data_IF_446194193564
#
_entry.id   IF_446194193564
#
_cell.length_a   1.000
_cell.length_b   1.000
_cell.length_c   1.000
_cell.angle_alpha   90.00
_cell.angle_beta   90.00
_cell.angle_gamma   90.00
#
_symmetry.space_group_name_H-M   'P 1'
#
loop_
_entity.id
_entity.type
_entity.pdbx_description
1 polymer ?
#
# COMPACT_ATOMS: atom_id res chain seq x y z
N UNK A 1 39.03 51.32 67.44
CA UNK A 1 38.06 51.18 66.03
C UNK A 1 37.61 49.92 66.27
N UNK A 2 35.59 49.29 66.93
CA UNK A 2 35.62 48.21 67.00
C UNK A 2 34.16 48.66 67.65
N UNK A 3 32.74 47.96 67.22
CA UNK A 3 31.87 47.77 67.85
C UNK A 3 30.54 48.06 67.09
N UNK A 4 30.24 47.37 66.22
CA UNK A 4 28.70 46.98 65.29
C UNK A 4 27.95 46.68 65.93
N UNK A 5 26.34 47.37 66.70
CA UNK A 5 25.48 46.72 66.96
C UNK A 5 24.34 46.33 66.06
N UNK A 6 23.82 45.09 65.60
CA UNK A 6 22.67 45.22 65.17
C UNK A 6 20.93 45.53 65.56
N UNK A 7 19.74 45.65 64.84
CA UNK A 7 19.55 44.83 64.50
C UNK A 7 18.54 45.13 63.30
N UNK A 8 17.90 44.67 62.62
CA UNK A 8 16.68 43.66 62.22
C UNK A 8 15.96 43.71 61.16
N UNK A 9 15.51 42.56 60.64
CA UNK A 9 14.11 42.47 60.08
C UNK A 9 14.40 42.05 58.18
N UNK A 10 14.06 40.48 58.01
CA UNK A 10 12.83 40.29 57.11
C UNK A 10 12.94 40.53 55.85
N UNK A 11 13.36 39.41 55.49
CA UNK A 11 12.85 39.49 54.14
C UNK A 11 13.26 37.70 53.71
N UNK A 12 12.54 36.90 53.81
CA UNK A 12 11.63 35.38 54.09
C UNK A 12 11.12 35.68 52.68
N UNK A 13 11.54 35.75 51.24
CA UNK A 13 11.48 35.18 49.81
C UNK A 13 11.24 34.07 49.65
N UNK A 14 9.96 33.88 49.26
CA UNK A 14 9.23 32.55 49.41
C UNK A 14 9.83 32.62 47.57
N UNK A 15 10.73 31.40 47.36
CA UNK A 15 10.44 30.61 46.44
C UNK A 15 9.60 29.54 46.07
N UNK A 16 8.66 30.04 45.56
CA UNK A 16 7.49 28.92 44.66
C UNK A 16 8.25 28.21 44.42
N UNK A 17 9.01 27.14 44.92
CA UNK A 17 9.09 25.84 44.37
C UNK A 17 7.96 25.11 43.83
N UNK A 18 7.32 25.20 42.38
CA UNK A 18 6.17 24.68 41.73
C UNK A 18 7.16 23.01 41.47
N UNK A 19 6.88 22.50 42.31
CA UNK A 19 6.55 20.87 42.29
C UNK A 19 5.51 20.50 41.39
N UNK A 20 5.69 20.36 40.33
CA UNK A 20 4.85 19.64 39.16
C UNK A 20 5.73 18.36 39.31
N UNK A 21 5.12 17.70 40.40
CA UNK A 21 4.77 16.24 40.17
C UNK A 21 3.81 15.36 39.59
N UNK A 22 3.97 15.60 38.50
CA UNK A 22 2.96 14.53 37.57
C UNK A 22 3.88 13.29 37.81
N UNK A 23 3.39 12.48 37.93
CA UNK A 23 3.82 11.03 38.21
C UNK A 23 3.33 10.30 36.92
N UNK A 24 4.70 10.62 36.22
CA UNK A 24 5.04 9.59 34.84
C UNK A 24 4.67 8.38 35.39
N UNK A 25 3.64 8.05 34.59
CA UNK A 25 3.44 6.59 34.66
C UNK A 25 5.09 5.56 33.89
N UNK A 26 5.74 4.68 34.92
CA UNK A 26 6.67 4.46 34.65
C UNK A 26 6.56 3.47 33.22
N UNK A 27 5.23 3.43 32.75
CA UNK A 27 4.85 2.49 31.00
C UNK A 27 5.13 3.52 29.85
N UNK A 28 4.95 4.78 30.41
CA UNK A 28 4.50 6.28 29.66
C UNK A 28 6.24 6.62 29.16
N UNK A 29 7.61 6.55 29.94
CA UNK A 29 8.85 6.76 29.58
C UNK A 29 9.07 6.64 28.47
N UNK A 30 9.51 7.51 28.11
CA UNK A 30 9.98 7.82 26.53
C UNK A 30 8.89 7.76 25.60
N UNK A 31 7.90 7.87 25.86
CA UNK A 31 6.67 7.73 24.83
C UNK A 31 6.65 8.73 23.68
N UNK A 32 6.75 8.59 22.45
CA UNK A 32 6.38 9.45 21.17
C UNK A 32 7.99 10.18 21.05
N UNK A 33 8.97 9.58 22.14
CA UNK A 33 10.08 10.18 22.00
C UNK A 33 11.04 9.69 20.73
N UNK A 34 10.92 8.04 20.75
CA UNK A 34 11.98 6.94 20.23
C UNK A 34 11.54 6.49 18.92
N UNK A 35 11.62 6.10 17.75
CA UNK A 35 11.96 5.37 16.71
C UNK A 35 12.60 5.57 15.87
N UNK A 36 11.90 5.48 14.56
CA UNK A 36 12.54 6.06 13.21
C UNK A 36 11.50 6.68 12.25
N UNK A 37 11.83 7.03 11.40
CA UNK A 37 11.03 7.64 10.15
C UNK A 37 10.31 6.95 10.08
N UNK A 38 9.55 5.66 9.92
CA UNK A 38 8.70 4.34 9.44
C UNK A 38 7.27 4.40 10.92
N UNK A 39 8.14 4.47 12.50
CA UNK A 39 7.40 4.16 13.60
C UNK A 39 8.11 4.75 14.47
N UNK A 40 7.46 5.30 15.38
CA UNK A 40 7.48 5.49 16.66
C UNK A 40 7.51 4.81 17.69
N UNK A 41 8.12 4.07 18.05
CA UNK A 41 8.64 3.20 19.35
C UNK A 41 10.05 3.35 19.80
N UNK A 42 9.96 2.10 21.19
CA UNK A 42 10.62 2.48 22.05
C UNK A 42 11.59 1.40 22.42
N UNK A 43 11.71 0.58 21.17
CA UNK A 43 12.64 -1.24 21.10
C UNK A 43 13.06 -1.08 19.83
N UNK A 44 14.31 -1.20 19.38
CA UNK A 44 14.75 -2.00 17.75
C UNK A 44 14.60 -3.69 18.38
N UNK A 45 14.45 -4.02 16.68
CA UNK A 45 14.32 -5.62 16.10
C UNK A 45 16.07 -5.76 16.09
N UNK A 46 15.94 -7.49 16.87
CA UNK A 46 17.10 -8.04 15.98
C UNK A 46 16.54 -8.79 14.62
N UNK A 47 17.18 -8.92 13.76
CA UNK A 47 16.83 -9.25 12.70
C UNK A 47 16.99 -10.82 11.88
N UNK A 48 16.39 -11.57 12.35
CA UNK A 48 16.59 -12.73 12.37
C UNK A 48 17.79 -13.74 11.27
N UNK A 49 17.28 -13.05 10.03
CA UNK A 49 18.35 -13.07 8.89
C UNK A 49 19.50 -13.39 9.41
N UNK A 50 20.36 -11.64 9.67
CA UNK A 50 22.05 -11.51 9.65
C UNK A 50 22.17 -11.18 11.22
N UNK A 51 21.36 -11.38 12.08
CA UNK A 51 21.11 -10.77 13.68
C UNK A 51 21.89 -9.59 14.08
N UNK A 52 21.63 -8.66 13.17
CA UNK A 52 21.64 -7.46 13.25
C UNK A 52 20.33 -6.57 14.43
N UNK A 53 20.68 -5.43 14.92
CA UNK A 53 19.70 -4.99 15.45
C UNK A 53 19.44 -3.54 14.41
N UNK A 54 18.37 -3.26 14.36
CA UNK A 54 17.91 -2.45 13.63
C UNK A 54 16.17 -1.57 14.17
N UNK A 55 16.63 -0.16 14.02
CA UNK A 55 15.09 0.26 14.32
C UNK A 55 14.05 -0.01 13.93
N UNK A 56 13.57 -0.78 12.26
CA UNK A 56 12.66 -1.46 11.91
C UNK A 56 12.89 -2.36 10.99
N UNK A 57 11.95 -2.89 10.20
CA UNK A 57 12.12 -3.71 9.12
C UNK A 57 12.77 -2.98 8.09
N UNK A 58 11.98 -1.85 7.74
CA UNK A 58 11.85 -0.82 6.82
C UNK A 58 13.18 -0.16 6.83
N UNK A 59 13.87 0.00 8.00
CA UNK A 59 15.55 0.57 7.85
C UNK A 59 16.80 0.04 7.93
N UNK A 60 16.21 -2.03 7.84
CA UNK A 60 16.95 -3.01 7.82
C UNK A 60 17.12 -3.12 6.17
N UNK A 61 15.70 -3.17 5.22
CA UNK A 61 15.34 -3.25 4.37
C UNK A 61 16.36 -2.55 3.46
N UNK A 62 16.37 -1.03 3.55
CA UNK A 62 16.97 -0.24 2.79
C UNK A 62 18.69 -0.12 3.24
N UNK A 63 18.94 -0.27 4.46
CA UNK A 63 20.51 -0.96 4.73
C UNK A 63 20.90 -1.98 4.19
N UNK A 64 20.09 -3.14 3.89
CA UNK A 64 20.83 -4.25 2.75
C UNK A 64 20.58 -4.03 1.39
N UNK A 65 20.30 -2.86 0.70
CA UNK A 65 19.97 -2.48 -0.53
C UNK A 65 21.14 -2.73 -1.06
N UNK A 66 22.53 -2.20 -0.40
CA UNK A 66 24.00 -1.41 -0.36
C UNK A 66 24.77 -2.52 -0.37
N UNK A 67 24.03 -3.71 -0.04
CA UNK A 67 25.23 -5.10 0.31
C UNK A 67 24.47 -6.49 -0.35
N UNK A 68 24.42 -7.46 0.61
CA UNK A 68 23.56 -8.44 0.48
C UNK A 68 22.23 -8.39 0.24
N UNK A 69 21.69 -8.31 -0.86
CA UNK A 69 20.12 -8.07 -0.78
C UNK A 69 19.22 -9.10 0.08
N UNK A 70 18.48 -9.06 1.03
CA UNK A 70 17.33 -9.33 2.06
C UNK A 70 16.71 -8.81 2.56
N UNK A 71 15.52 -9.65 3.30
CA UNK A 71 14.28 -9.00 4.27
C UNK A 71 13.86 -9.64 4.99
N UNK A 72 13.64 -8.99 6.26
CA UNK A 72 12.69 -9.61 7.23
C UNK A 72 11.96 -9.77 7.00
N UNK A 73 11.08 -11.70 7.73
CA UNK A 73 10.25 -11.44 7.87
C UNK A 73 9.35 -11.59 9.19
N UNK A 74 8.39 -10.32 9.14
CA UNK A 74 8.01 -9.87 10.02
C UNK A 74 7.46 -10.92 11.47
N UNK A 75 6.89 -12.34 10.94
CA UNK A 75 6.55 -13.29 11.95
C UNK A 75 7.90 -13.83 13.01
N UNK A 76 9.30 -13.81 12.39
CA UNK A 76 10.51 -14.59 12.67
C UNK A 76 11.08 -13.74 13.73
N UNK A 77 10.72 -12.89 13.92
CA UNK A 77 11.47 -11.71 15.06
C UNK A 77 10.78 -12.30 16.25
N UNK A 78 12.06 -12.57 16.85
CA UNK A 78 11.81 -13.45 18.46
C UNK A 78 12.64 -12.59 19.61
N UNK A 79 13.10 -11.41 18.98
CA UNK A 79 13.98 -10.63 20.14
C UNK A 79 13.92 -9.15 19.72
N UNK A 80 13.50 -8.56 20.91
CA UNK A 80 13.94 -6.74 20.62
C UNK A 80 15.06 -6.32 21.84
N UNK A 81 15.32 -4.90 21.78
CA UNK A 81 16.31 -4.41 22.30
C UNK A 81 15.52 -3.30 22.56
N UNK A 82 15.43 -3.07 24.07
CA UNK A 82 14.63 -1.82 24.49
C UNK A 82 15.76 -0.50 24.64
N UNK A 83 15.03 0.53 23.76
CA UNK A 83 15.82 1.84 23.50
C UNK A 83 16.03 2.84 25.26
N UNK A 84 15.11 2.20 25.91
CA UNK A 84 15.48 3.12 27.14
C UNK A 84 16.71 2.65 28.10
N UNK A 85 17.04 1.61 28.09
CA UNK A 85 17.56 0.28 28.95
C UNK A 85 18.95 -0.57 28.22
N UNK A 86 18.95 -0.69 27.16
CA UNK A 86 19.46 -1.28 26.25
C UNK A 86 18.96 -2.78 26.67
N UNK A 87 18.24 -3.19 26.92
CA UNK A 87 17.98 -4.92 27.80
C UNK A 87 17.78 -5.42 25.96
N UNK A 88 18.23 -6.85 25.82
CA UNK A 88 18.20 -7.33 24.89
C UNK A 88 17.03 -8.65 25.93
N UNK A 89 15.65 -8.42 25.11
CA UNK A 89 14.64 -9.27 25.83
C UNK A 89 13.91 -10.29 24.40
N UNK A 90 13.09 -11.68 25.03
CA UNK A 90 11.92 -11.83 24.11
C UNK A 90 10.69 -10.35 23.10
N UNK A 91 10.16 -11.04 22.06
CA UNK A 91 8.92 -10.41 22.05
C UNK A 91 8.16 -9.80 23.06
N UNK A 92 7.88 -9.13 23.48
CA UNK A 92 7.15 -8.69 24.62
C UNK A 92 6.15 -7.06 24.74
N UNK A 93 5.25 -6.75 24.89
CA UNK A 93 4.69 -5.37 24.53
C UNK A 93 5.42 -4.29 26.05
N UNK A 94 6.22 -4.96 26.75
CA UNK A 94 6.85 -4.05 27.72
C UNK A 94 7.95 -4.45 28.27
N UNK A 95 9.21 -3.87 28.52
CA UNK A 95 10.74 -4.09 28.91
C UNK A 95 10.99 -5.05 30.52
N UNK A 96 11.42 -6.11 29.77
CA UNK A 96 11.10 -6.79 31.23
C UNK A 96 12.67 -6.18 32.20
N UNK A 97 13.07 -5.55 32.11
CA UNK A 97 14.09 -4.86 32.76
C UNK A 97 13.48 -3.69 33.90
N UNK A 98 13.51 -2.35 32.55
CA UNK A 98 12.34 -1.17 33.49
C UNK A 98 10.86 -1.43 33.13
N UNK A 99 9.92 -1.74 32.45
CA UNK A 99 9.02 -2.15 32.70
C UNK A 99 7.82 -1.07 31.81
N UNK A 100 8.75 -0.05 31.23
CA UNK A 100 8.41 0.37 29.92
C UNK A 100 7.76 -0.26 29.17
N UNK A 101 6.51 0.46 29.07
CA UNK A 101 5.82 -0.32 27.67
C UNK A 101 6.83 0.29 26.09
N UNK A 102 7.07 -0.67 25.21
CA UNK A 102 8.08 -0.56 23.95
C UNK A 102 7.23 0.22 22.76
N UNK A 103 5.82 0.07 23.25
CA UNK A 103 4.76 0.74 22.10
C UNK A 103 3.69 0.61 22.94
N UNK A 104 2.88 1.95 22.10
CA UNK A 104 1.52 1.92 22.42
C UNK A 104 0.52 0.91 22.32
N UNK A 105 0.53 0.78 20.72
CA UNK A 105 -0.01 -0.45 20.27
C UNK A 105 1.17 -1.10 19.80
N UNK A 106 0.38 -2.47 20.40
CA UNK A 106 1.60 -3.91 20.37
C UNK A 106 0.64 -5.07 19.85
N UNK A 107 1.21 -5.15 18.52
CA UNK A 107 0.62 -6.59 18.00
C UNK A 107 1.53 -7.70 17.93
N UNK A 108 1.40 -8.81 19.02
CA UNK A 108 2.49 -9.92 18.77
C UNK A 108 2.14 -10.85 18.05
N UNK A 109 1.10 -11.22 16.61
CA UNK A 109 1.10 -11.78 15.62
C UNK A 109 2.52 -10.98 14.47
N UNK A 110 2.05 -10.20 14.58
CA UNK A 110 3.16 -9.03 13.38
C UNK A 110 4.44 -8.51 14.06
N UNK A 111 4.72 -9.32 15.03
CA UNK A 111 5.91 -8.46 16.61
C UNK A 111 6.40 -6.74 15.75
N UNK A 112 4.86 -6.23 16.03
CA UNK A 112 5.24 -4.69 15.49
C UNK A 112 4.51 -3.88 16.72
N UNK A 113 5.25 -2.70 16.63
CA UNK A 113 5.42 -1.82 17.58
C UNK A 113 5.21 -0.24 17.26
N UNK A 114 4.07 0.39 17.46
CA UNK A 114 4.04 2.20 17.12
C UNK A 114 3.32 2.52 18.88
N UNK A 115 3.66 4.22 18.87
CA UNK A 115 3.52 4.63 19.67
C UNK A 115 2.30 5.77 19.47
N UNK A 116 2.48 6.13 17.96
CA UNK A 116 1.46 6.93 17.02
C UNK A 116 0.00 6.27 17.01
N UNK A 117 -0.55 6.24 18.10
CA UNK A 117 -2.20 5.26 18.11
C UNK A 117 -3.15 5.83 17.33
N UNK A 118 -2.96 7.68 17.12
CA UNK A 118 -3.71 8.32 16.01
C UNK A 118 -4.25 7.75 14.64
N UNK A 119 -3.21 6.58 14.26
CA UNK A 119 -3.61 6.18 12.77
C UNK A 119 -4.34 4.94 12.98
N UNK A 120 -4.72 4.69 13.81
CA UNK A 120 -5.93 3.37 13.97
C UNK A 120 -5.41 2.23 13.78
N UNK A 121 -4.03 1.80 13.98
CA UNK A 121 -3.45 0.71 14.06
C UNK A 121 -4.46 -0.80 14.33
N UNK A 122 -4.60 -1.48 13.58
CA UNK A 122 -5.00 -2.77 13.85
C UNK A 122 -4.92 -4.29 13.12
N UNK A 123 -5.16 -4.89 13.87
CA UNK A 123 -4.53 -5.98 13.09
C UNK A 123 -5.34 -7.10 12.70
N UNK A 124 -5.34 -7.29 10.81
CA UNK A 124 -6.74 -8.13 10.25
C UNK A 124 -6.24 -9.94 10.17
N UNK A 125 -6.50 -10.46 10.96
CA UNK A 125 -6.67 -12.20 10.78
C UNK A 125 -6.59 -12.81 9.42
N UNK A 126 -7.40 -12.21 8.65
CA UNK A 126 -7.58 -12.80 7.38
C UNK A 126 -6.40 -12.66 6.47
N UNK A 127 -6.06 -11.35 6.57
CA UNK A 127 -4.20 -10.99 5.87
C UNK A 127 -3.19 -10.89 6.74
N UNK A 128 -3.27 -11.32 8.13
CA UNK A 128 -2.38 -12.23 8.66
C UNK A 128 -1.64 -10.53 9.43
N UNK A 129 -2.00 -9.74 8.86
CA UNK A 129 -1.62 -8.18 9.01
C UNK A 129 -1.74 -6.83 9.77
N UNK A 130 -1.20 -6.14 10.34
CA UNK A 130 -1.19 -4.65 10.62
C UNK A 130 -1.60 -3.52 9.46
N UNK A 131 -2.84 -3.19 9.25
CA UNK A 131 -3.56 -1.82 8.55
C UNK A 131 -3.44 -0.60 9.36
N UNK A 132 -3.88 0.23 9.11
CA UNK A 132 -4.05 1.57 9.35
C UNK A 132 -5.62 2.36 8.87
N UNK A 133 -6.16 3.26 10.06
CA UNK A 133 -6.77 4.14 9.67
C UNK A 133 -8.34 3.46 10.05
N UNK A 134 -8.00 2.64 11.32
CA UNK A 134 -9.23 2.35 11.85
C UNK A 134 -9.67 1.01 11.83
N UNK A 135 -10.19 -0.14 12.40
CA UNK A 135 -10.73 -0.96 12.47
C UNK A 135 -12.24 -1.29 11.98
N UNK A 136 -13.22 -0.37 12.31
CA UNK A 136 -13.79 0.24 12.05
C UNK A 136 -14.43 0.37 10.76
N UNK A 137 -13.53 1.01 9.58
CA UNK A 137 -13.60 1.73 9.01
C UNK A 137 -13.23 0.99 7.35
N UNK A 138 -12.83 -0.16 7.73
CA UNK A 138 -12.48 -1.00 6.81
C UNK A 138 -13.14 -2.13 7.19
N UNK A 139 -13.36 -3.47 6.22
CA UNK A 139 -13.70 -4.74 6.38
C UNK A 139 -12.81 -5.79 5.27
N UNK A 140 -12.54 -6.72 5.69
CA UNK A 140 -11.88 -7.81 4.73
C UNK A 140 -13.00 -8.56 3.84
N UNK A 141 -12.21 -8.48 2.77
CA UNK A 141 -13.15 -9.48 1.47
C UNK A 141 -12.70 -10.61 1.48
N UNK A 142 -13.48 -11.81 1.87
CA UNK A 142 -12.64 -13.20 1.65
C UNK A 142 -12.67 -13.42 -0.06
N UNK A 143 -13.69 -13.21 -0.67
CA UNK A 143 -13.14 -13.45 -1.94
C UNK A 143 -11.96 -12.46 -2.30
N UNK A 144 -11.84 -11.25 -2.54
CA UNK A 144 -10.74 -10.59 -2.72
C UNK A 144 -9.46 -10.67 -1.73
N UNK A 145 -9.25 -11.58 -1.05
CA UNK A 145 -8.24 -11.68 0.21
C UNK A 145 -7.51 -10.23 0.44
N UNK A 146 -8.19 -9.36 0.39
CA UNK A 146 -7.59 -7.97 1.05
C UNK A 146 -8.94 -7.30 1.71
N UNK A 147 -8.28 -6.24 2.67
CA UNK A 147 -9.07 -4.88 3.15
C UNK A 147 -9.66 -4.41 2.58
N UNK A 148 -10.22 -3.14 2.06
CA UNK A 148 -11.11 -2.52 1.50
C UNK A 148 -11.86 -1.36 2.72
N UNK A 149 -12.04 -0.19 2.51
CA UNK A 149 -12.80 1.11 3.57
C UNK A 149 -14.20 0.52 2.96
N UNK A 150 -15.04 -0.03 4.27
CA UNK A 150 -16.26 -0.12 4.02
C UNK A 150 -17.04 0.93 3.06
N UNK A 151 -16.63 2.03 2.28
CA UNK A 151 -17.54 2.39 1.63
C UNK A 151 -17.34 1.83 0.32
N UNK A 152 -16.26 0.42 0.11
CA UNK A 152 -16.49 -0.38 -0.79
C UNK A 152 -17.74 -1.60 -0.75
N UNK A 153 -17.60 -1.81 0.89
CA UNK A 153 -19.08 -2.86 0.82
C UNK A 153 -19.51 -2.86 -0.07
N UNK A 154 -20.24 -4.11 -1.09
CA UNK A 154 -20.76 -4.64 -1.94
C UNK A 154 -20.81 -3.57 -3.15
N UNK A 155 -20.00 -2.85 -3.12
CA UNK A 155 -19.94 -2.05 -4.39
C UNK A 155 -18.67 -2.14 -5.55
N UNK A 156 -17.40 -3.04 -5.12
CA UNK A 156 -15.95 -3.47 -5.44
C UNK A 156 -16.71 -4.69 -6.43
N UNK A 157 -16.11 -4.82 -7.53
CA UNK A 157 -15.74 -6.08 -8.59
C UNK A 157 -15.36 -6.58 -7.89
N UNK A 158 -15.53 -7.82 -7.01
CA UNK A 158 -14.64 -8.76 -6.77
C UNK A 158 -14.15 -9.71 -7.37
N UNK A 159 -12.84 -10.15 -7.69
CA UNK A 159 -12.25 -10.93 -8.52
C UNK A 159 -11.39 -11.92 -7.02
N UNK A 160 -11.73 -13.05 -7.55
CA UNK A 160 -11.03 -14.27 -6.53
C UNK A 160 -9.34 -13.86 -6.36
N UNK A 161 -8.92 -13.85 -5.07
CA UNK A 161 -7.28 -13.51 -5.07
C UNK A 161 -6.23 -12.25 -5.74
N UNK A 162 -7.62 -11.22 -5.81
CA UNK A 162 -6.97 -10.66 -6.97
C UNK A 162 -5.40 -9.79 -6.52
N UNK A 163 -5.17 -9.67 -4.99
CA UNK A 163 -4.06 -9.16 -4.37
C UNK A 163 -2.98 -10.27 -4.52
N UNK A 164 -3.25 -11.21 -4.20
CA UNK A 164 -2.57 -12.38 -3.94
C UNK A 164 -1.84 -13.01 -5.54
N UNK A 165 -0.89 -12.05 -6.01
CA UNK A 165 -0.70 -12.49 -7.31
C UNK A 165 0.28 -11.37 -7.70
N UNK A 166 1.34 -11.31 -8.31
CA UNK A 166 2.67 -10.73 -8.83
C UNK A 166 1.71 -9.42 -9.42
N UNK A 167 2.26 -8.28 -9.45
CA UNK A 167 2.02 -7.15 -10.70
C UNK A 167 2.79 -7.53 -12.47
N UNK A 168 1.93 -7.36 -13.08
CA UNK A 168 1.94 -7.58 -14.45
C UNK A 168 2.73 -6.90 -15.31
N UNK A 169 3.38 -6.26 -14.57
CA UNK A 169 4.65 -5.08 -15.19
C UNK A 169 5.69 -4.87 -14.18
N UNK A 170 6.23 -4.80 -13.06
CA UNK A 170 7.08 -5.10 -12.28
C UNK A 170 7.35 -6.36 -11.63
N UNK A 171 6.68 -7.37 -11.95
CA UNK A 171 5.99 -8.92 -11.26
C UNK A 171 6.87 -9.01 -9.90
N UNK A 172 6.59 -7.71 -9.35
CA UNK A 172 6.69 -8.16 -7.76
C UNK A 172 5.47 -8.07 -7.34
N UNK A 173 5.52 -9.22 -5.87
CA UNK A 173 4.54 -9.58 -5.13
C UNK A 173 3.42 -8.15 -4.75
N UNK A 174 2.45 -8.07 -5.16
CA UNK A 174 1.40 -7.22 -4.49
C UNK A 174 0.96 -6.61 -3.31
N UNK A 175 0.76 -7.89 -2.43
CA UNK A 175 0.71 -8.03 -0.76
C UNK A 175 1.97 -7.55 -0.13
N UNK A 176 3.09 -8.04 -0.29
CA UNK A 176 4.22 -7.34 0.26
C UNK A 176 5.18 -6.16 0.05
N UNK A 177 4.51 -5.62 -1.24
CA UNK A 177 4.57 -4.41 -1.89
C UNK A 177 4.28 -3.25 -0.94
N UNK A 178 4.87 -2.00 -0.70
CA UNK A 178 4.43 -0.84 0.07
C UNK A 178 3.81 -0.18 -1.28
N UNK A 179 3.75 -0.20 -2.45
CA UNK A 179 3.58 0.80 -3.48
C UNK A 179 1.67 0.64 -3.20
N UNK A 180 1.36 1.69 -3.50
CA UNK A 180 0.32 1.68 -3.68
C UNK A 180 -0.69 0.70 -4.58
N UNK A 181 -1.63 0.05 -4.77
CA UNK A 181 -2.37 -0.74 -5.74
C UNK A 181 -3.65 -0.19 -5.63
N UNK A 182 -4.00 -0.79 -6.98
CA UNK A 182 -5.25 -0.48 -7.81
C UNK A 182 -6.53 -1.53 -8.48
N UNK A 183 -6.87 -1.98 -8.12
CA UNK A 183 -7.90 -2.19 -8.91
C UNK A 183 -8.51 -1.73 -9.62
N UNK A 184 -8.51 -2.78 -11.08
CA UNK A 184 -9.19 -1.83 -12.43
C UNK A 184 -10.70 -2.78 -12.54
N UNK A 185 -11.10 -1.93 -13.64
CA UNK A 185 -11.94 -2.57 -14.08
C UNK A 185 -12.42 -3.78 -14.42
N UNK A 186 -11.89 -4.47 -14.93
CA UNK A 186 -11.86 -5.92 -15.10
C UNK A 186 -11.86 -6.70 -13.64
N UNK A 187 -11.57 -5.97 -12.58
CA UNK A 187 -11.02 -6.46 -11.44
C UNK A 187 -9.81 -7.54 -10.79
N UNK A 188 -8.83 -7.24 -11.98
CA UNK A 188 -7.39 -7.56 -11.81
C UNK A 188 -6.77 -6.33 -11.08
N UNK A 189 -5.56 -6.37 -10.54
CA UNK A 189 -4.87 -5.52 -9.65
C UNK A 189 -3.49 -5.16 -10.07
N UNK A 190 -3.20 -3.88 -10.03
CA UNK A 190 -1.86 -3.90 -10.16
C UNK A 190 -1.04 -2.67 -9.54
N UNK A 191 0.26 -1.81 -9.42
CA UNK A 191 0.80 -1.15 -8.71
C UNK A 191 0.20 0.20 -9.34
N UNK A 192 0.29 1.02 -8.56
CA UNK A 192 -0.57 2.43 -8.93
C UNK A 192 0.28 3.13 -10.07
N UNK A 193 1.96 3.16 -9.69
CA UNK A 193 3.05 3.69 -10.53
C UNK A 193 2.94 2.98 -11.78
N UNK A 194 2.64 1.28 -11.41
CA UNK A 194 3.30 0.65 -12.98
C UNK A 194 1.51 1.01 -13.93
N UNK A 195 0.43 1.04 -13.28
CA UNK A 195 -0.71 1.78 -13.90
C UNK A 195 -0.36 2.86 -14.62
N UNK A 196 -0.04 4.26 -14.14
CA UNK A 196 0.29 5.02 -14.38
C UNK A 196 1.07 5.29 -15.80
N UNK A 197 2.09 4.25 -15.61
CA UNK A 197 2.97 4.34 -16.63
C UNK A 197 2.14 3.52 -18.05
N UNK A 198 1.71 2.42 -17.80
CA UNK A 198 0.68 1.60 -18.56
C UNK A 198 -0.29 2.72 -19.43
N UNK A 199 -0.78 3.78 -19.12
CA UNK A 199 -1.34 5.03 -19.19
C UNK A 199 -0.93 5.92 -20.08
N UNK A 200 0.19 6.13 -19.39
CA UNK A 200 1.17 7.31 -20.44
C UNK A 200 1.81 6.57 -21.92
N UNK A 201 2.01 5.19 -22.40
CA UNK A 201 2.23 4.23 -22.76
C UNK A 201 1.60 4.43 -24.17
N UNK A 202 0.39 4.95 -23.36
CA UNK A 202 -1.27 4.60 -24.31
C UNK A 202 -1.95 3.21 -24.10
N UNK A 203 -1.72 2.92 -23.40
CA UNK A 203 -2.09 1.34 -23.15
C UNK A 203 -3.52 1.07 -21.65
N UNK A 204 -4.42 0.77 -22.82
CA UNK A 204 -5.32 1.03 -21.96
C UNK A 204 -6.10 0.02 -21.18
N UNK A 205 -5.20 -1.51 -21.87
CA UNK A 205 -5.82 -2.80 -21.51
C UNK A 205 -4.85 -3.48 -20.78
N UNK A 206 -5.85 -4.14 -20.33
CA UNK A 206 -5.73 -4.63 -18.63
C UNK A 206 -4.29 -6.14 -19.40
N UNK A 207 -2.83 -6.07 -18.91
CA UNK A 207 -2.36 -7.24 -19.42
C UNK A 207 -2.57 -9.12 -18.91
N UNK A 208 -3.68 -8.81 -18.37
CA UNK A 208 -3.96 -9.92 -17.61
C UNK A 208 -5.01 -10.62 -17.98
N UNK A 209 -5.57 -9.84 -18.70
CA UNK A 209 -7.65 -10.29 -19.36
C UNK A 209 -7.68 -9.39 -20.76
N UNK A 210 -6.65 -8.32 -21.30
CA UNK A 210 -6.95 -7.49 -22.30
C UNK A 210 -8.21 -6.76 -22.48
N UNK A 211 -9.22 -6.92 -21.19
CA UNK A 211 -10.40 -6.47 -21.53
C UNK A 211 -9.63 -4.61 -20.93
N UNK A 212 -10.94 -3.47 -20.88
CA UNK A 212 -10.65 -2.16 -20.58
C UNK A 212 -10.18 -2.10 -19.17
N UNK A 213 -9.14 -1.39 -18.69
CA UNK A 213 -8.77 -1.34 -17.99
C UNK A 213 -9.35 0.01 -16.69
N UNK A 214 -9.55 1.15 -18.07
CA UNK A 214 -10.37 2.35 -17.08
C UNK A 214 -11.62 2.39 -17.95
N UNK A 215 -12.67 3.46 -17.67
CA UNK A 215 -13.65 3.70 -17.82
C UNK A 215 -13.16 4.25 -19.19
N UNK A 216 -14.17 4.09 -20.34
CA UNK A 216 -13.58 4.71 -22.05
C UNK A 216 -14.83 5.11 -22.26
N UNK A 217 -16.24 5.64 -21.54
CA UNK A 217 -17.19 5.99 -22.07
C UNK A 217 -17.18 7.22 -23.06
N UNK A 218 -16.06 8.18 -22.51
CA UNK A 218 -16.21 9.23 -23.11
C UNK A 218 -15.20 8.58 -24.84
N UNK A 219 -14.57 8.12 -24.80
CA UNK A 219 -13.36 7.90 -26.38
C UNK A 219 -14.33 7.22 -26.83
N UNK A 220 -15.58 5.82 -26.20
CA UNK A 220 -16.54 5.46 -26.96
C UNK A 220 -17.30 6.10 -27.56
N UNK A 221 -17.81 7.27 -26.88
CA UNK A 221 -18.87 8.10 -27.58
C UNK A 221 -18.41 9.00 -29.03
N UNK A 222 -17.26 9.35 -28.72
CA UNK A 222 -16.27 9.93 -29.88
C UNK A 222 -16.35 9.45 -30.90
N UNK A 223 -15.99 7.75 -30.95
CA UNK A 223 -15.59 7.32 -31.84
C UNK A 223 -17.30 6.75 -32.34
N UNK A 224 -18.07 6.74 -32.00
CA UNK A 224 -19.46 6.41 -32.38
C UNK A 224 -20.25 7.72 -33.05
N UNK A 225 -19.86 9.03 -33.07
CA UNK A 225 -19.96 10.11 -33.67
C UNK A 225 -18.78 10.25 -35.42
N UNK A 226 -17.83 9.36 -34.57
CA UNK A 226 -17.31 9.52 -36.12
C UNK A 226 -17.31 8.56 -37.15
N UNK A 227 -17.79 6.90 -36.63
CA UNK A 227 -18.77 6.27 -37.41
C UNK A 227 -20.25 6.63 -37.86
N UNK A 228 -20.69 7.84 -36.93
CA UNK A 228 -21.99 7.85 -37.46
C UNK A 228 -21.70 9.24 -38.43
N UNK A 229 -20.82 10.21 -38.84
CA UNK A 229 -20.20 10.90 -39.55
C UNK A 229 -19.96 10.31 -41.15
N UNK A 230 -19.47 8.79 -40.99
CA UNK A 230 -18.68 7.79 -41.78
C UNK A 230 -19.94 7.25 -42.61
N UNK A 231 -20.12 8.20 -43.65
CA UNK A 231 -20.97 7.05 -45.12
C UNK A 231 -20.90 6.03 -45.04
N UNK A 232 -21.19 4.97 -44.66
CA UNK A 232 -21.13 3.27 -45.32
C UNK A 232 -20.84 2.86 -46.42
N UNK A 233 -20.38 2.90 -47.28
CA UNK A 233 -20.14 2.38 -48.77
C UNK A 233 -21.36 1.20 -49.19
N UNK A 234 -21.77 2.22 -49.90
CA UNK A 234 -22.94 0.82 -50.75
C UNK A 234 -22.77 -0.42 -50.49
N UNK A 235 -21.79 -0.61 -50.83
CA UNK A 235 -21.39 -2.12 -51.54
C UNK A 235 -21.56 -3.45 -49.70
N UNK A 236 -21.45 -2.57 -48.53
CA UNK A 236 -21.75 -2.60 -47.43
C UNK A 236 -22.79 -2.68 -46.43
N UNK A 237 -23.65 -1.51 -46.81
CA UNK A 237 -25.00 -1.06 -46.44
C UNK A 237 -25.58 -2.37 -46.21
N UNK A 238 -25.82 -3.75 -45.71
CA UNK A 238 -26.37 -4.55 -46.16
C UNK A 238 -26.29 -5.45 -45.15
N UNK A 239 -24.82 -5.42 -44.30
CA UNK A 239 -24.31 -6.04 -43.83
C UNK A 239 -24.07 -5.72 -41.89
N UNK A 240 -25.51 -6.01 -41.89
CA UNK A 240 -25.97 -5.51 -40.25
C UNK A 240 -24.67 -6.27 -39.46
N UNK A 241 -24.38 -5.16 -39.04
CA UNK A 241 -23.02 -5.65 -37.49
C UNK A 241 -23.35 -5.08 -36.69
N UNK A 242 -24.96 -5.39 -36.01
CA UNK A 242 -25.41 -4.11 -35.34
C UNK A 242 -25.26 -4.95 -33.61
N UNK A 243 -24.69 -5.91 -33.42
CA UNK A 243 -24.23 -6.19 -31.97
C UNK A 243 -23.03 -7.35 -31.74
N UNK A 244 -21.61 -6.64 -31.61
CA UNK A 244 -20.51 -7.31 -31.59
C UNK A 244 -20.24 -6.86 -30.15
N UNK A 245 -20.56 -7.50 -29.13
CA UNK A 245 -19.76 -6.85 -27.23
C UNK A 245 -18.43 -6.11 -27.40
N UNK A 246 -18.84 -4.54 -27.03
CA UNK A 246 -17.48 -4.03 -26.63
C UNK A 246 -16.56 -3.84 -25.56
N UNK A 247 -16.22 -5.61 -25.52
CA UNK A 247 -15.29 -6.05 -24.89
C UNK A 247 -13.88 -6.11 -24.99
N UNK A 248 -13.78 -6.59 -26.18
CA UNK A 248 -12.48 -6.45 -26.97
C UNK A 248 -12.27 -5.49 -27.76
N UNK A 249 -11.10 -5.15 -27.48
CA UNK A 249 -10.29 -3.49 -29.01
C UNK A 249 -10.35 -4.99 -30.71
N UNK A 250 -9.86 -6.26 -30.03
CA UNK A 250 -9.80 -7.00 -31.69
C UNK A 250 -10.85 -7.00 -32.04
N UNK A 251 -12.32 -6.90 -31.96
CA UNK A 251 -13.53 -6.79 -32.50
C UNK A 251 -13.05 -5.38 -33.74
N UNK A 252 -12.80 -4.33 -33.44
CA UNK A 252 -12.85 -3.18 -34.40
C UNK A 252 -11.98 -3.61 -35.59
N UNK A 253 -10.59 -3.95 -35.09
CA UNK A 253 -9.94 -3.60 -35.93
C UNK A 253 -10.10 -4.70 -37.27
N UNK A 254 -10.94 -5.29 -37.57
CA UNK A 254 -11.09 -5.96 -38.82
C UNK A 254 -12.36 -4.96 -39.42
N UNK A 255 -12.96 -4.14 -38.94
CA UNK A 255 -13.84 -3.07 -39.80
C UNK A 255 -12.25 -1.94 -40.17
N UNK A 256 -11.95 -1.29 -39.27
CA UNK A 256 -11.01 -0.19 -39.98
C UNK A 256 -9.52 -0.68 -40.68
N UNK A 257 -9.16 -1.86 -40.75
CA UNK A 257 -8.55 -2.52 -41.76
C UNK A 257 -8.76 -2.27 -43.10
N UNK A 258 -9.63 -3.01 -42.95
CA UNK A 258 -10.82 -2.98 -44.76
C UNK A 258 -11.20 -1.51 -45.16
N UNK A 259 -11.28 -0.91 -44.21
CA UNK A 259 -11.04 0.84 -44.95
C UNK A 259 -9.66 1.69 -44.89
N UNK A 260 -8.84 1.36 -44.50
CA UNK A 260 -7.41 1.61 -44.91
C UNK A 260 -6.81 1.06 -46.12
N UNK A 261 -7.06 -0.16 -46.59
CA UNK A 261 -6.46 -0.45 -47.82
C UNK A 261 -6.83 0.01 -49.28
N UNK A 262 -7.67 0.81 -48.82
CA UNK A 262 -8.79 1.28 -49.81
C UNK A 262 -8.15 2.54 -50.03
N UNK A 263 -7.37 3.43 -49.53
CA UNK A 263 -6.76 4.49 -48.99
C UNK A 263 -5.07 4.77 -49.43
N UNK A 264 -4.50 3.86 -49.70
CA UNK A 264 -3.13 4.42 -49.48
C UNK A 264 -2.51 4.51 -48.07
N UNK A 265 -2.85 4.54 -47.09
CA UNK A 265 -2.48 5.40 -45.71
C UNK A 265 -1.71 4.27 -44.85
N UNK A 266 -1.00 4.37 -44.31
CA UNK A 266 -0.14 3.50 -43.47
C UNK A 266 -1.03 2.77 -42.39
N UNK A 267 -1.06 1.51 -41.50
CA UNK A 267 -2.03 1.58 -40.71
C UNK A 267 -1.58 2.03 -39.53
N UNK A 268 -2.63 2.22 -38.78
CA UNK A 268 -2.27 3.26 -37.46
C UNK A 268 -2.05 2.67 -36.22
N UNK A 269 -1.81 1.28 -36.20
CA UNK A 269 -1.25 0.25 -35.23
C UNK A 269 -1.17 -1.15 -36.32
N UNK A 270 0.37 -1.38 -35.70
CA UNK A 270 0.96 -2.86 -35.80
C UNK A 270 0.76 -3.90 -34.50
N UNK A 271 -0.15 -4.50 -34.97
CA UNK A 271 0.01 -5.92 -33.84
C UNK A 271 0.25 -7.11 -34.40
N UNK A 272 1.29 -7.78 -33.91
CA UNK A 272 1.49 -9.07 -34.17
C UNK A 272 0.78 -10.34 -33.87
N UNK A 273 -0.17 -10.48 -34.58
CA UNK A 273 -0.75 -11.68 -34.62
C UNK A 273 -0.10 -13.14 -34.23
N UNK A 274 -0.15 -13.44 -32.76
CA UNK A 274 0.39 -14.76 -32.07
C UNK A 274 -0.80 -15.37 -32.80
N UNK A 275 -0.90 -16.44 -33.49
CA UNK A 275 -2.32 -17.43 -33.84
C UNK A 275 -2.54 -18.59 -32.85
N UNK A 276 -3.35 -18.21 -31.93
CA UNK A 276 -3.40 -19.30 -30.60
C UNK A 276 -4.57 -20.12 -31.47
N UNK A 277 -4.40 -21.21 -31.94
CA UNK A 277 -5.56 -22.17 -32.60
C UNK A 277 -6.06 -23.22 -31.44
N UNK A 278 -7.47 -22.04 -31.01
CA UNK A 278 -8.28 -23.43 -29.93
C UNK A 278 -8.55 -24.76 -30.83
N UNK A 279 -8.19 -26.03 -30.81
CA UNK A 279 -8.59 -27.11 -31.43
C UNK A 279 -9.85 -27.00 -30.58
N UNK A 280 -11.02 -27.20 -30.99
CA UNK A 280 -12.47 -28.44 -30.44
C UNK A 280 -11.62 -29.94 -30.13
N UNK A 281 -11.63 -30.23 -28.91
CA UNK A 281 -12.37 -31.67 -29.36
C UNK A 281 -12.74 -31.87 -27.33
#
# INVERSE_FOLDING_TARGET
MGGAHFPGDNDAGEVDAACCDGEVDLRDVGKMEHGCEHYRRRCKIVAPCCKQVFPCRHCHNEATVSGDRHTVCRQDIEKVVCLLCDTEQPVSQACVSCGANMGEYFCDICKFYDDDTEKGQYHCNDCGICRVGGKENFFHCVKCGSCYSVALRDNHQCVENSMRQNCPICYEYLFDSLQGTRVLNCGHTMHMECFTDMVKHNKYTCPICSKTALDMSHHWEMLDQEIEATIMPPVYRYKHFHNLPRTNFCSLLLLTNQLASHRGKPPLFGCFATTATRSQR
#
